data_IF_451718128520
#
_entry.id   IF_451718128520
#
_cell.length_a   1.000
_cell.length_b   1.000
_cell.length_c   1.000
_cell.angle_alpha   90.00
_cell.angle_beta   90.00
_cell.angle_gamma   90.00
#
_symmetry.space_group_name_H-M   'P 1'
#
loop_
_entity.id
_entity.type
_entity.pdbx_description
1 polymer ?
#
# COMPACT_ATOMS: atom_id res chain seq x y z
N UNK A 1 -4.92 2.98 30.54
CA UNK A 1 -3.62 3.61 29.27
C UNK A 1 -2.38 3.13 29.26
N UNK A 2 -1.75 3.58 30.78
CA UNK A 2 -0.79 3.06 30.74
C UNK A 2 -0.46 1.52 31.48
N UNK A 3 -1.34 0.55 32.16
CA UNK A 3 -1.25 -0.65 32.67
C UNK A 3 -1.37 -1.88 31.26
N UNK A 4 -1.63 -1.86 30.38
CA UNK A 4 -1.61 -2.35 29.29
C UNK A 4 -0.03 -2.70 28.62
N UNK A 5 0.68 -1.18 28.33
CA UNK A 5 1.64 -1.08 27.90
C UNK A 5 2.93 -1.68 28.86
N UNK A 6 2.41 -1.16 29.97
CA UNK A 6 3.78 -1.50 31.18
C UNK A 6 3.44 -3.06 31.60
N UNK A 7 2.51 -3.88 31.16
CA UNK A 7 2.28 -4.95 31.08
C UNK A 7 3.12 -6.01 30.27
N UNK A 8 3.44 -5.18 29.31
CA UNK A 8 4.75 -5.94 27.49
C UNK A 8 5.77 -5.53 27.85
N UNK A 9 5.89 -4.95 28.90
CA UNK A 9 7.24 -4.70 29.26
C UNK A 9 7.65 -5.49 30.21
N UNK A 10 6.81 -5.10 31.73
CA UNK A 10 6.90 -6.65 32.74
C UNK A 10 6.54 -8.05 32.50
N UNK A 11 6.33 -8.23 31.42
CA UNK A 11 5.93 -9.96 30.56
C UNK A 11 7.17 -10.58 29.97
N UNK A 12 8.16 -10.03 29.76
CA UNK A 12 9.31 -10.41 28.90
C UNK A 12 9.10 -11.24 27.57
N UNK A 13 8.79 -10.50 26.61
CA UNK A 13 8.91 -10.58 25.39
C UNK A 13 9.81 -10.06 25.01
N UNK A 14 10.79 -11.47 24.61
CA UNK A 14 12.61 -11.01 24.00
C UNK A 14 12.57 -10.91 22.93
N UNK A 15 13.13 -9.44 22.82
CA UNK A 15 13.42 -8.57 21.52
C UNK A 15 13.65 -9.62 20.50
N UNK A 16 12.89 -9.56 19.61
CA UNK A 16 13.25 -10.41 18.02
C UNK A 16 14.47 -10.28 17.65
N UNK A 17 15.04 -11.69 17.71
CA UNK A 17 16.47 -11.69 17.03
C UNK A 17 16.67 -11.31 16.01
N UNK A 18 17.50 -12.07 15.22
CA UNK A 18 17.82 -12.04 13.67
C UNK A 18 16.88 -13.33 12.81
N UNK A 19 16.94 -14.03 13.23
CA UNK A 19 15.90 -15.04 12.87
C UNK A 19 14.60 -15.14 13.09
N UNK A 20 14.11 -14.46 14.46
CA UNK A 20 12.60 -13.95 14.53
C UNK A 20 12.05 -12.85 13.41
N UNK A 21 12.97 -12.50 12.95
CA UNK A 21 12.94 -11.21 12.07
C UNK A 21 12.61 -11.70 10.78
N UNK A 22 14.13 -12.76 10.14
CA UNK A 22 14.01 -13.22 8.94
C UNK A 22 12.42 -14.34 8.72
N UNK A 23 11.92 -14.82 9.70
CA UNK A 23 10.34 -15.11 9.64
C UNK A 23 9.56 -14.28 9.63
N UNK A 24 9.59 -12.99 9.83
CA UNK A 24 8.44 -11.88 9.49
C UNK A 24 8.93 -11.27 8.23
N UNK A 25 10.09 -11.24 7.06
CA UNK A 25 10.71 -10.86 6.43
C UNK A 25 11.04 -12.07 5.51
N UNK A 26 10.27 -13.35 4.87
CA UNK A 26 11.14 -14.83 4.67
C UNK A 26 11.05 -14.32 2.93
N UNK A 27 10.94 -12.95 2.60
CA UNK A 27 10.93 -12.69 1.22
C UNK A 27 11.57 -11.54 1.14
N UNK A 28 11.85 -10.80 1.96
CA UNK A 28 12.19 -9.46 1.99
C UNK A 28 13.74 -9.82 1.89
N UNK A 29 13.82 -8.77 1.04
CA UNK A 29 15.81 -8.26 0.55
C UNK A 29 16.34 -8.00 2.38
N UNK A 30 17.68 -8.37 2.11
CA UNK A 30 18.32 -8.71 3.19
C UNK A 30 18.63 -7.30 3.74
N UNK A 31 18.49 -6.37 2.99
CA UNK A 31 17.88 -4.70 3.28
C UNK A 31 17.07 -4.19 4.11
N UNK A 32 15.81 -4.96 4.24
CA UNK A 32 14.27 -5.35 5.15
C UNK A 32 15.10 -5.88 6.54
N UNK A 33 15.95 -6.66 6.75
CA UNK A 33 16.18 -7.22 7.98
C UNK A 33 17.29 -6.49 9.04
N UNK A 34 18.41 -5.61 7.60
CA UNK A 34 19.08 -4.80 8.22
C UNK A 34 18.57 -3.48 9.11
N UNK A 35 16.99 -2.81 7.89
CA UNK A 35 16.38 -1.62 8.25
C UNK A 35 15.99 -2.12 9.84
N UNK A 36 15.01 -3.36 9.55
CA UNK A 36 14.40 -3.71 10.83
C UNK A 36 15.14 -3.78 12.41
N UNK A 37 16.01 -4.54 12.06
CA UNK A 37 17.18 -4.30 12.96
C UNK A 37 17.73 -2.93 13.76
N UNK A 38 18.21 -1.83 12.60
CA UNK A 38 18.14 -0.42 13.42
C UNK A 38 16.77 -0.37 14.26
N UNK A 39 16.09 0.18 13.57
CA UNK A 39 14.17 0.45 14.11
C UNK A 39 14.41 -0.57 15.39
N UNK A 40 14.65 -1.38 15.79
CA UNK A 40 14.27 -2.21 16.96
C UNK A 40 14.93 -1.23 17.89
N UNK A 41 16.24 -1.03 17.65
CA UNK A 41 16.65 0.40 18.66
C UNK A 41 16.22 1.87 18.78
N UNK A 42 15.72 1.46 17.13
CA UNK A 42 15.68 3.79 17.34
C UNK A 42 14.21 4.05 17.55
N UNK A 43 13.55 2.74 17.45
CA UNK A 43 11.98 2.89 17.66
C UNK A 43 10.85 2.11 18.86
N UNK A 44 10.67 2.32 19.74
CA UNK A 44 10.27 1.60 20.93
C UNK A 44 8.74 1.06 20.31
N UNK A 45 8.14 1.69 19.67
CA UNK A 45 6.49 1.72 18.84
C UNK A 45 7.14 0.20 18.07
N UNK A 46 8.10 0.37 17.06
CA UNK A 46 8.52 -0.32 16.11
C UNK A 46 8.71 -1.99 16.71
N UNK A 47 9.43 -1.42 17.96
CA UNK A 47 9.90 -2.76 19.03
C UNK A 47 9.19 -3.58 19.32
N UNK A 48 7.93 -2.51 20.23
CA UNK A 48 6.71 -3.28 20.83
C UNK A 48 6.06 -4.50 19.31
N UNK A 49 5.75 -3.61 18.39
CA UNK A 49 4.84 -4.22 17.35
C UNK A 49 5.54 -5.60 17.01
N UNK A 50 7.05 -5.58 16.56
CA UNK A 50 8.39 -6.89 16.16
C UNK A 50 7.90 -7.65 16.91
N UNK A 51 7.60 -7.23 18.58
CA UNK A 51 7.31 -8.55 19.75
C UNK A 51 5.89 -8.84 19.46
N UNK A 52 4.81 -8.29 19.02
CA UNK A 52 3.46 -8.64 19.09
C UNK A 52 2.62 -9.52 17.68
N UNK A 53 4.24 -9.36 16.55
CA UNK A 53 4.56 -10.15 15.06
C UNK A 53 4.83 -11.21 15.53
N UNK A 54 5.75 -11.42 16.16
CA UNK A 54 6.27 -12.74 16.71
C UNK A 54 5.26 -13.25 17.38
N UNK A 55 4.64 -13.39 18.48
CA UNK A 55 4.20 -13.84 19.47
C UNK A 55 2.78 -13.84 18.44
N UNK A 56 2.28 -13.43 17.74
CA UNK A 56 1.23 -13.66 16.59
C UNK A 56 1.62 -14.56 15.95
N UNK A 57 2.66 -15.03 14.96
CA UNK A 57 3.15 -16.04 14.14
C UNK A 57 3.33 -17.16 14.53
N UNK A 58 3.57 -17.06 15.72
CA UNK A 58 3.91 -18.67 16.71
C UNK A 58 2.36 -19.03 17.49
N UNK A 59 1.64 -18.12 16.49
CA UNK A 59 0.68 -19.17 17.27
C UNK A 59 -0.27 -19.24 15.53
N UNK A 60 -0.76 -20.79 15.61
CA UNK A 60 -1.47 -21.08 14.50
C UNK A 60 -3.03 -20.42 14.39
N UNK A 61 -3.09 -19.98 15.47
CA UNK A 61 -4.84 -18.84 15.23
C UNK A 61 -4.65 -17.23 14.58
N UNK A 62 -3.26 -16.96 15.14
CA UNK A 62 -2.96 -15.95 13.92
C UNK A 62 -3.07 -16.15 12.38
N UNK A 63 -2.54 -17.57 11.84
CA UNK A 63 -2.72 -17.81 10.90
C UNK A 63 -4.18 -18.09 10.44
N UNK A 64 -4.69 -19.26 11.01
CA UNK A 64 -6.37 -19.04 10.84
C UNK A 64 -6.83 -17.67 10.49
N UNK A 65 -6.67 -16.68 11.16
CA UNK A 65 -7.50 -15.33 11.45
C UNK A 65 -6.93 -15.06 9.91
N UNK A 66 -5.59 -15.13 9.84
CA UNK A 66 -5.63 -13.87 8.36
C UNK A 66 -6.11 -14.74 6.96
N UNK A 67 -5.70 -16.15 7.36
CA UNK A 67 -5.92 -16.85 5.83
C UNK A 67 -7.88 -16.80 5.81
N UNK A 68 -8.67 -16.74 6.84
CA UNK A 68 -10.37 -16.23 6.77
C UNK A 68 -10.17 -14.96 6.16
N UNK A 69 -9.92 -14.11 6.55
CA UNK A 69 -9.82 -12.18 5.92
C UNK A 69 -8.79 -12.29 4.55
N UNK A 70 -8.42 -13.28 4.33
CA UNK A 70 -8.15 -13.00 3.17
C UNK A 70 -8.69 -13.98 1.84
N UNK A 71 -9.73 -14.96 2.32
CA UNK A 71 -10.30 -16.20 1.79
C UNK A 71 -11.64 -14.69 1.22
N UNK A 72 -12.18 -14.39 2.48
CA UNK A 72 -12.91 -13.29 2.71
C UNK A 72 -12.77 -11.54 1.12
N UNK A 73 -11.57 -11.38 1.47
CA UNK A 73 -11.27 -10.37 0.26
C UNK A 73 -11.41 -11.23 -1.16
N UNK A 74 -11.02 -12.29 -1.25
CA UNK A 74 -11.02 -13.05 -2.61
C UNK A 74 -12.16 -13.18 -3.01
N UNK A 75 -13.27 -13.51 -1.91
CA UNK A 75 -14.82 -14.22 -2.30
C UNK A 75 -15.42 -12.70 -2.51
N UNK A 76 -16.02 -12.13 -3.30
CA UNK A 76 -17.16 -11.24 -3.46
C UNK A 76 -18.41 -11.58 -3.60
N UNK A 77 -18.86 -12.45 -2.33
CA UNK A 77 -20.51 -12.19 -2.83
C UNK A 77 -20.81 -10.69 -2.39
N UNK A 78 -22.32 -10.63 -2.71
CA UNK A 78 -23.15 -9.16 -2.34
C UNK A 78 -22.52 -8.39 -1.66
N UNK A 79 -23.11 -9.49 -0.19
CA UNK A 79 -22.52 -9.30 1.40
C UNK A 79 -21.42 -8.36 1.35
N UNK A 80 -21.04 -8.93 1.06
CA UNK A 80 -19.17 -8.65 1.02
C UNK A 80 -18.77 -7.62 0.23
N UNK A 81 -19.29 -7.34 -1.15
CA UNK A 81 -18.92 -6.17 -1.48
C UNK A 81 -19.48 -5.07 -0.85
N UNK A 82 -20.77 -5.18 -0.69
CA UNK A 82 -21.60 -3.98 0.57
C UNK A 82 -20.73 -3.68 1.61
N UNK A 83 -20.21 -4.88 2.58
CA UNK A 83 -19.28 -4.27 3.55
C UNK A 83 -18.04 -3.98 3.36
N UNK A 84 -17.15 -4.20 1.95
CA UNK A 84 -15.96 -3.69 2.07
C UNK A 84 -16.07 -2.57 1.48
N UNK A 85 -16.94 -1.94 0.49
CA UNK A 85 -17.45 -0.72 0.34
C UNK A 85 -17.90 0.49 1.06
N UNK A 86 -18.49 0.14 2.41
CA UNK A 86 -18.33 0.87 3.62
C UNK A 86 -17.05 0.71 4.40
N UNK A 87 -16.23 -0.23 4.30
CA UNK A 87 -15.20 -0.26 5.09
C UNK A 87 -14.24 0.89 4.34
N UNK A 88 -13.94 0.67 3.17
CA UNK A 88 -13.41 1.48 2.47
C UNK A 88 -13.76 3.05 2.57
N UNK A 89 -14.98 3.06 2.52
CA UNK A 89 -15.58 5.09 2.64
C UNK A 89 -15.48 4.74 4.04
N UNK A 90 -15.41 4.70 5.22
CA UNK A 90 -15.00 4.63 6.99
C UNK A 90 -13.19 5.18 6.99
N UNK A 91 -12.60 4.22 6.34
CA UNK A 91 -11.09 4.40 6.07
C UNK A 91 -10.76 5.97 5.76
N UNK A 92 -11.44 6.13 4.11
CA UNK A 92 -11.56 7.29 3.65
C UNK A 92 -11.93 8.40 4.31
N UNK A 93 -13.21 8.54 5.19
CA UNK A 93 -13.49 9.61 6.17
C UNK A 93 -12.36 9.56 7.35
N UNK A 94 -11.79 8.78 7.66
CA UNK A 94 -10.13 8.72 8.60
C UNK A 94 -9.25 9.66 7.80
N UNK A 95 -8.96 9.40 6.62
CA UNK A 95 -7.85 9.45 5.51
C UNK A 95 -7.80 11.24 5.58
N UNK A 96 -9.31 11.64 5.07
CA UNK A 96 -9.55 12.82 5.02
C UNK A 96 -9.79 13.69 6.30
N UNK A 97 -10.21 13.34 7.75
CA UNK A 97 -10.24 14.18 8.57
C UNK A 97 -9.06 14.24 9.15
N UNK A 98 -8.15 13.19 9.30
CA UNK A 98 -6.93 13.30 9.58
C UNK A 98 -5.52 13.85 9.09
N UNK A 99 -5.67 13.93 7.30
CA UNK A 99 -4.64 14.36 6.78
C UNK A 99 -5.28 14.88 5.38
N UNK A 100 -6.72 15.57 5.43
CA UNK A 100 -7.05 16.25 4.74
C UNK A 100 -6.40 15.83 3.04
N UNK A 101 -6.52 13.93 2.99
CA UNK A 101 -6.28 13.66 2.01
C UNK A 101 -7.11 13.53 0.93
N UNK A 102 -7.90 14.13 0.77
CA UNK A 102 -8.77 14.06 -0.38
C UNK A 102 -9.45 15.92 -1.09
N UNK A 103 -8.46 16.46 -0.61
CA UNK A 103 -8.57 17.94 -0.97
C UNK A 103 -7.79 18.10 -2.13
N UNK A 104 -8.83 18.68 -3.09
CA UNK A 104 -8.30 18.95 -4.47
C UNK A 104 -8.00 20.48 -4.55
N UNK A 105 -6.66 20.82 -4.75
CA UNK A 105 -6.73 22.20 -5.32
C UNK A 105 -7.01 22.81 -6.14
N UNK A 106 -8.39 23.92 -6.35
CA UNK A 106 -9.09 24.35 -7.03
C UNK A 106 -7.79 25.24 -7.61
N UNK A 107 -7.86 25.49 -8.77
CA UNK A 107 -7.07 26.11 -10.05
C UNK A 107 -8.04 26.91 -10.93
N UNK A 108 -8.01 28.34 -10.62
CA UNK A 108 -8.65 29.45 -11.55
C UNK A 108 -8.94 28.67 -12.90
N UNK A 109 -10.20 28.52 -13.22
CA UNK A 109 -10.42 28.12 -14.68
C UNK A 109 -10.31 26.57 -15.03
N UNK A 110 -10.17 25.77 -13.98
CA UNK A 110 -10.17 24.40 -14.52
C UNK A 110 -10.60 24.18 -13.36
N UNK A 111 -11.69 22.65 -13.79
CA UNK A 111 -12.55 21.64 -13.15
C UNK A 111 -11.64 20.83 -12.40
N UNK A 112 -11.90 21.00 -11.11
CA UNK A 112 -11.48 19.71 -10.10
C UNK A 112 -11.33 18.16 -10.82
N UNK A 113 -10.32 17.53 -10.69
CA UNK A 113 -10.13 16.29 -11.36
C UNK A 113 -9.20 14.96 -10.83
N UNK A 114 -9.82 14.26 -10.54
CA UNK A 114 -9.50 12.89 -9.56
C UNK A 114 -9.40 11.23 -10.48
N UNK A 115 -8.05 11.14 -10.40
CA UNK A 115 -7.71 9.31 -10.94
C UNK A 115 -7.58 8.33 -9.58
N UNK A 116 -8.58 7.27 -9.99
CA UNK A 116 -8.56 6.11 -9.13
C UNK A 116 -8.07 5.05 -10.03
N UNK A 117 -6.90 4.30 -9.73
CA UNK A 117 -6.33 3.54 -10.44
C UNK A 117 -7.14 2.38 -10.33
N UNK A 118 -7.54 1.91 -8.71
CA UNK A 118 -8.00 0.93 -8.36
C UNK A 118 -9.02 0.87 -7.65
N UNK A 119 -10.37 1.56 -8.43
CA UNK A 119 -11.68 1.94 -7.50
C UNK A 119 -12.33 1.14 -7.36
N UNK A 120 -12.27 0.10 -7.20
CA UNK A 120 -13.56 -0.64 -6.77
C UNK A 120 -13.57 -1.38 -5.23
N UNK A 121 -14.11 -1.23 -4.65
CA UNK A 121 -15.28 -1.31 -4.70
C UNK A 121 -16.02 0.06 -5.10
N UNK A 122 -15.43 1.43 -4.89
CA UNK A 122 -15.51 2.71 -4.86
C UNK A 122 -15.43 3.07 -3.76
N UNK A 123 -15.12 2.77 -2.71
CA UNK A 123 -15.37 3.65 -1.46
C UNK A 123 -14.63 4.68 -1.07
N UNK A 124 -13.15 4.78 -1.47
CA UNK A 124 -12.41 6.28 -1.29
C UNK A 124 -13.02 7.23 -2.33
N UNK A 125 -12.95 7.36 -3.57
CA UNK A 125 -13.38 7.72 -4.41
C UNK A 125 -14.81 8.23 -4.12
N UNK A 126 -15.99 7.70 -3.81
CA UNK A 126 -16.88 8.17 -3.18
C UNK A 126 -17.09 8.90 -1.66
N UNK A 127 -16.11 9.45 -1.00
CA UNK A 127 -15.50 10.06 -0.26
C UNK A 127 -15.11 11.57 -0.79
N UNK A 128 -13.88 10.99 -1.25
CA UNK A 128 -13.61 12.00 -2.38
C UNK A 128 -14.18 13.14 -3.12
N UNK A 129 -15.57 12.47 -3.99
CA UNK A 129 -15.90 13.10 -4.42
C UNK A 129 -17.16 14.24 -4.11
N UNK A 130 -17.43 13.52 -2.69
CA UNK A 130 -18.17 14.48 -1.81
C UNK A 130 -17.75 15.65 -1.09
N UNK A 131 -16.29 15.66 -1.16
CA UNK A 131 -15.48 16.43 -0.79
C UNK A 131 -15.14 17.60 -1.55
N UNK A 132 -15.57 17.12 -2.96
CA UNK A 132 -15.53 17.85 -4.31
C UNK A 132 -16.35 17.96 -5.25
N UNK A 133 -17.53 18.36 -5.01
CA UNK A 133 -18.69 17.96 -5.53
C UNK A 133 -18.40 18.60 -7.08
N UNK A 134 -17.85 19.62 -7.77
CA UNK A 134 -17.34 20.14 -8.52
C UNK A 134 -15.95 19.08 -9.39
N UNK A 135 -15.69 17.93 -9.18
CA UNK A 135 -15.01 16.82 -9.66
C UNK A 135 -15.34 16.38 -10.52
N UNK A 136 -14.32 15.96 -11.02
CA UNK A 136 -14.44 15.25 -12.25
C UNK A 136 -13.68 13.94 -11.89
N UNK A 137 -14.01 12.81 -12.12
CA UNK A 137 -13.01 11.47 -11.90
C UNK A 137 -12.86 10.69 -13.09
N UNK A 138 -11.78 10.30 -13.27
CA UNK A 138 -11.50 8.89 -14.14
C UNK A 138 -11.35 7.89 -13.44
N UNK A 139 -11.66 6.47 -13.56
CA UNK A 139 -11.65 5.56 -12.45
C UNK A 139 -11.47 4.38 -12.92
N UNK A 140 -10.37 3.03 -12.82
CA UNK A 140 -9.90 2.13 -13.54
C UNK A 140 -10.48 1.10 -12.38
N UNK A 141 -10.81 -0.44 -12.91
CA UNK A 141 -10.66 -0.81 -11.84
C UNK A 141 -11.00 -2.17 -12.84
N UNK A 142 -10.02 -3.20 -11.85
CA UNK A 142 -10.07 -4.99 -13.00
C UNK A 142 -11.61 -5.36 -12.87
N UNK A 143 -11.74 -5.80 -14.40
CA UNK A 143 -13.22 -6.65 -14.72
C UNK A 143 -13.59 -7.37 -13.33
N UNK A 144 -14.44 -7.76 -12.83
CA UNK A 144 -14.90 -8.86 -11.94
C UNK A 144 -15.10 -10.47 -12.55
N UNK A 145 -14.80 -10.59 -14.38
CA UNK A 145 -14.40 -11.83 -14.61
C UNK A 145 -13.23 -12.06 -15.06
N UNK A 146 -12.74 -11.12 -14.48
CA UNK A 146 -10.71 -11.33 -14.73
C UNK A 146 -10.24 -11.51 -12.57
N UNK A 147 -11.46 -11.24 -12.13
CA UNK A 147 -11.31 -11.30 -10.46
C UNK A 147 -11.20 -9.88 -9.81
N UNK A 148 -12.13 -9.86 -10.31
CA UNK A 148 -11.94 -7.95 -9.86
C UNK A 148 -12.81 -7.86 -8.68
N UNK A 149 -12.95 -7.00 -7.99
CA UNK A 149 -14.02 -6.34 -6.94
C UNK A 149 -15.77 -5.46 -7.51
N UNK A 150 -16.57 -6.30 -7.51
CA UNK A 150 -17.84 -5.49 -8.20
C UNK A 150 -17.57 -3.98 -7.70
N UNK A 151 -18.00 -2.84 -8.28
CA UNK A 151 -18.17 -1.38 -8.24
C UNK A 151 -19.48 -1.18 -7.41
N UNK A 152 -18.98 -0.61 -6.30
CA UNK A 152 -20.63 -0.02 -5.91
C UNK A 152 -20.73 1.24 -5.61
N UNK A 153 -19.77 1.78 -6.35
CA UNK A 153 -20.04 3.17 -6.53
C UNK A 153 -21.28 3.60 -7.50
N UNK A 154 -22.18 4.75 -6.83
CA UNK A 154 -23.29 5.33 -7.69
C UNK A 154 -23.18 5.41 -8.66
N UNK A 155 -23.79 5.54 -10.39
CA UNK A 155 -23.41 6.14 -11.52
C UNK A 155 -23.82 7.20 -11.17
N UNK A 156 -22.55 8.34 -12.09
CA UNK A 156 -22.79 9.60 -11.88
C UNK A 156 -21.95 9.84 -13.58
N UNK A 157 -22.61 11.50 -14.29
CA UNK A 157 -22.24 12.32 -15.12
C UNK A 157 -20.66 12.56 -14.70
N UNK A 158 -20.30 12.72 -13.32
CA UNK A 158 -18.98 13.59 -12.93
C UNK A 158 -17.78 12.22 -13.05
N UNK A 159 -18.19 10.64 -13.53
CA UNK A 159 -17.50 9.75 -13.43
C UNK A 159 -17.28 8.48 -14.32
N UNK A 160 -16.27 9.35 -14.76
CA UNK A 160 -15.98 8.04 -16.04
C UNK A 160 -14.99 6.79 -15.67
N UNK A 161 -15.40 5.56 -15.79
CA UNK A 161 -15.01 4.21 -15.70
C UNK A 161 -14.80 3.42 -16.60
N UNK A 162 -13.49 3.09 -16.46
CA UNK A 162 -12.98 1.90 -16.86
C UNK A 162 -12.98 0.34 -16.84
N UNK A 163 -13.54 -0.22 -17.00
CA UNK A 163 -12.89 -1.57 -16.56
C UNK A 163 -12.00 -2.63 -17.23
N UNK A 164 -10.25 -2.77 -16.82
CA UNK A 164 -9.56 -3.00 -17.29
C UNK A 164 -8.35 -3.48 -16.34
N UNK A 165 -7.63 -3.91 -16.86
CA UNK A 165 -6.12 -4.54 -16.36
C UNK A 165 -4.97 -3.64 -16.61
N UNK A 166 -4.89 -2.92 -15.23
CA UNK A 166 -4.11 -1.33 -15.65
C UNK A 166 -2.51 -2.26 -15.80
N UNK A 167 -2.12 -3.33 -15.49
CA UNK A 167 -0.89 -3.57 -16.00
C UNK A 167 -0.70 -3.89 -17.07
N UNK A 168 -1.69 -4.16 -17.98
CA UNK A 168 -1.39 -4.21 -19.70
C UNK A 168 -1.67 -2.78 -20.10
N UNK A 169 -1.29 -1.45 -19.42
CA UNK A 169 -1.21 0.04 -20.26
C UNK A 169 0.33 0.09 -20.78
N UNK A 170 0.32 -0.31 -21.91
CA UNK A 170 1.89 -0.50 -22.23
C UNK A 170 2.06 0.28 -23.23
N UNK A 171 0.87 1.05 -23.86
CA UNK A 171 1.27 2.41 -24.77
C UNK A 171 1.51 3.68 -23.39
N UNK A 172 0.51 3.44 -22.50
CA UNK A 172 1.08 4.41 -21.66
C UNK A 172 1.94 4.35 -20.46
N UNK A 173 2.65 3.44 -20.89
CA UNK A 173 3.84 2.73 -19.58
C UNK A 173 4.83 2.80 -20.54
N UNK A 174 4.83 3.73 -22.13
CA UNK A 174 5.72 4.25 -23.30
C UNK A 174 6.66 3.26 -24.16
N UNK A 175 5.11 1.50 -23.90
CA UNK A 175 5.63 1.00 -25.12
C UNK A 175 4.77 0.86 -25.93
N UNK A 176 4.90 1.20 -27.26
CA UNK A 176 4.39 1.18 -28.92
C UNK A 176 4.35 0.24 -29.21
N UNK A 177 4.89 -0.53 -29.15
CA UNK A 177 5.62 -1.90 -29.80
C UNK A 177 5.65 -2.74 -29.09
N UNK A 178 5.14 -4.04 -29.11
CA UNK A 178 4.92 -5.47 -28.39
C UNK A 178 5.05 -6.28 -29.45
N UNK A 179 5.76 -7.53 -28.79
CA UNK A 179 6.33 -8.49 -30.32
C UNK A 179 5.15 -9.37 -30.00
N UNK A 180 4.64 -9.78 -31.43
CA UNK A 180 3.14 -10.71 -31.61
C UNK A 180 3.28 -11.90 -30.85
N UNK A 181 4.72 -12.22 -30.56
CA UNK A 181 4.95 -13.54 -29.73
C UNK A 181 4.84 -13.59 -28.52
N UNK A 182 4.60 -12.56 -27.77
CA UNK A 182 4.66 -12.31 -26.49
C UNK A 182 2.89 -12.86 -25.71
N UNK A 183 2.88 -13.83 -25.02
CA UNK A 183 1.79 -14.40 -24.88
C UNK A 183 0.40 -13.46 -24.16
N UNK A 184 0.66 -12.27 -23.57
CA UNK A 184 -0.27 -11.58 -23.79
C UNK A 184 -0.23 -10.03 -24.56
N UNK A 185 0.06 -10.59 -25.78
CA UNK A 185 0.25 -9.50 -27.02
C UNK A 185 -0.88 -9.01 -27.62
N UNK A 186 -2.00 -9.98 -27.36
CA UNK A 186 -3.32 -9.30 -27.43
C UNK A 186 -4.26 -8.35 -26.62
N UNK A 187 -3.56 -8.40 -25.15
CA UNK A 187 -3.99 -8.52 -24.14
C UNK A 187 -3.85 -6.77 -23.78
N UNK A 188 -2.90 -6.54 -23.87
CA UNK A 188 -2.20 -5.26 -24.01
C UNK A 188 -3.12 -3.87 -24.74
N UNK A 189 -3.52 -2.86 -23.87
CA UNK A 189 -4.64 -1.78 -24.28
C UNK A 189 -3.59 -0.82 -24.52
N UNK A 190 -4.77 -0.28 -25.47
CA UNK A 190 -4.11 1.41 -26.46
C UNK A 190 -3.97 2.10 -25.69
N UNK A 191 -3.51 3.14 -25.41
CA UNK A 191 -3.26 4.19 -24.52
C UNK A 191 -4.86 4.72 -24.19
N UNK A 192 -4.52 4.98 -22.58
CA UNK A 192 -6.15 5.54 -21.82
C UNK A 192 -5.92 6.82 -21.47
N UNK A 193 -4.77 7.12 -20.86
CA UNK A 193 -4.08 8.93 -20.60
C UNK A 193 -4.01 9.33 -21.78
N UNK A 194 -4.13 10.47 -21.85
CA UNK A 194 -3.69 11.39 -22.84
C UNK A 194 -2.27 12.39 -22.26
N UNK A 195 -1.21 12.21 -23.12
CA UNK A 195 -0.03 12.70 -22.79
C UNK A 195 0.03 14.06 -21.57
N UNK A 196 -0.83 14.81 -22.00
CA UNK A 196 -0.95 16.22 -21.36
C UNK A 196 -2.45 16.42 -20.47
N UNK A 197 -2.78 15.04 -19.76
CA UNK A 197 -3.90 15.07 -18.89
C UNK A 197 -3.90 15.02 -17.68
N UNK A 198 -3.99 15.40 -16.35
CA UNK A 198 -3.32 16.08 -15.38
C UNK A 198 -4.40 15.72 -14.33
N UNK A 199 -4.56 15.35 -13.45
CA UNK A 199 -5.50 14.91 -12.15
C UNK A 199 -4.58 15.65 -10.72
N UNK A 200 -5.52 16.68 -9.92
CA UNK A 200 -5.47 17.28 -9.08
C UNK A 200 -5.37 16.45 -7.54
N UNK A 201 -6.16 14.88 -7.67
CA UNK A 201 -5.65 14.07 -6.62
C UNK A 201 -5.80 12.79 -7.61
N UNK A 202 -4.63 11.87 -6.95
CA UNK A 202 -4.21 10.91 -7.23
C UNK A 202 -4.55 9.64 -6.57
N UNK A 203 -5.22 8.47 -6.71
CA UNK A 203 -5.29 7.43 -5.66
C UNK A 203 -5.35 6.17 -5.96
N UNK A 204 -3.94 5.14 -5.30
CA UNK A 204 -3.30 4.35 -5.82
C UNK A 204 -3.58 3.17 -4.37
N UNK A 205 -4.84 2.70 -4.65
CA UNK A 205 -5.81 1.66 -3.39
C UNK A 205 -5.48 0.27 -3.91
N UNK A 206 -4.98 0.11 -5.23
CA UNK A 206 -4.44 -1.08 -5.81
C UNK A 206 -4.19 -2.61 -5.09
N UNK A 207 -4.57 -3.70 -4.79
CA UNK A 207 -3.38 -4.70 -4.54
C UNK A 207 -3.59 -6.20 -4.89
N UNK A 208 -2.55 -6.68 -5.40
CA UNK A 208 -3.13 -8.08 -6.08
C UNK A 208 -4.23 -8.85 -5.18
N UNK A 209 -5.27 -9.40 -5.82
CA UNK A 209 -5.96 -10.72 -5.30
C UNK A 209 -5.03 -11.90 -6.07
N UNK A 210 -5.28 -12.87 -4.92
CA UNK A 210 -5.02 -14.49 -4.61
C UNK A 210 -5.42 -15.36 -5.82
N UNK A 211 -6.38 -14.94 -6.07
CA UNK A 211 -7.59 -15.67 -7.06
C UNK A 211 -6.94 -15.14 -8.30
N UNK A 212 -6.74 -14.05 -8.74
CA UNK A 212 -6.27 -13.56 -10.17
C UNK A 212 -4.98 -14.20 -11.06
N UNK A 213 -3.86 -14.72 -9.55
CA UNK A 213 -2.57 -14.68 -9.89
C UNK A 213 -2.62 -16.16 -10.39
N UNK A 214 -2.77 -16.32 -11.61
CA UNK A 214 -2.84 -17.40 -12.22
C UNK A 214 -1.02 -18.50 -11.91
N UNK A 215 0.08 -17.65 -12.34
CA UNK A 215 1.23 -18.74 -11.94
C UNK A 215 1.54 -17.99 -10.44
N UNK A 216 1.85 -18.91 -9.43
CA UNK A 216 1.86 -18.61 -8.44
C UNK A 216 3.55 -18.48 -8.01
N UNK A 217 4.08 -18.69 -8.88
CA UNK A 217 5.93 -17.99 -8.91
C UNK A 217 5.69 -16.84 -9.10
N UNK A 218 4.81 -16.16 -10.16
CA UNK A 218 4.95 -14.79 -10.52
C UNK A 218 3.92 -14.07 -9.68
N UNK A 219 3.59 -14.46 -8.41
CA UNK A 219 2.91 -13.21 -7.50
C UNK A 219 3.52 -12.28 -7.09
N UNK A 220 4.85 -11.69 -6.92
CA UNK A 220 5.32 -11.26 -6.83
C UNK A 220 6.26 -10.05 -7.79
N UNK A 221 5.92 -10.96 -9.32
CA UNK A 221 6.13 -9.79 -10.27
C UNK A 221 4.80 -9.16 -10.51
N UNK A 222 3.78 -10.04 -11.16
CA UNK A 222 2.57 -8.52 -10.52
C UNK A 222 1.72 -8.22 -9.73
N UNK A 223 2.45 -8.49 -8.58
CA UNK A 223 2.18 -7.05 -7.04
C UNK A 223 3.12 -5.98 -7.48
N UNK A 224 4.61 -6.72 -8.07
CA UNK A 224 5.38 -5.08 -8.39
C UNK A 224 5.03 -4.30 -9.70
N UNK A 225 4.73 -5.23 -10.85
CA UNK A 225 3.75 -4.75 -11.66
C UNK A 225 2.71 -3.53 -11.25
N UNK A 226 1.60 -3.81 -10.48
CA UNK A 226 0.64 -3.23 -10.39
C UNK A 226 1.31 -2.06 -9.64
N UNK A 227 2.11 -2.19 -8.85
CA UNK A 227 2.65 -1.12 -7.63
C UNK A 227 3.53 -0.13 -8.48
N UNK A 228 4.10 -0.34 -9.29
CA UNK A 228 4.80 0.40 -10.30
C UNK A 228 4.59 1.26 -11.40
N UNK A 229 2.92 0.35 -11.68
CA UNK A 229 2.01 1.29 -13.01
C UNK A 229 1.17 2.30 -12.06
N UNK A 230 0.94 2.16 -10.84
CA UNK A 230 0.29 3.08 -10.14
C UNK A 230 1.22 4.34 -9.68
N UNK A 231 2.04 3.94 -9.43
CA UNK A 231 3.57 4.75 -9.10
C UNK A 231 3.29 5.86 -10.11
N UNK A 232 4.19 5.36 -11.01
CA UNK A 232 4.57 5.61 -12.81
C UNK A 232 3.49 6.22 -12.82
N UNK A 233 2.18 5.83 -13.44
CA UNK A 233 1.61 6.76 -14.03
C UNK A 233 0.73 7.62 -13.05
N UNK A 234 0.42 7.27 -11.98
CA UNK A 234 0.03 8.85 -10.66
C UNK A 234 1.23 9.29 -10.97
N UNK A 235 1.93 9.63 -10.52
CA UNK A 235 3.15 10.56 -10.72
C UNK A 235 3.32 11.29 -12.11
N UNK A 236 3.13 10.79 -12.82
CA UNK A 236 2.94 11.12 -14.55
C UNK A 236 2.02 12.22 -14.82
N UNK A 237 0.99 11.85 -14.38
CA UNK A 237 -0.37 12.90 -14.54
C UNK A 237 -1.21 13.12 -13.33
N UNK A 238 -0.23 13.49 -12.12
CA UNK A 238 -0.33 14.58 -10.58
C UNK A 238 -0.62 16.05 -11.12
N UNK A 239 -1.34 16.48 -11.20
CA UNK A 239 -0.73 17.94 -10.92
C UNK A 239 0.21 18.56 -10.17
N UNK A 240 1.23 19.76 -11.09
CA UNK A 240 2.22 20.15 -9.92
C UNK A 240 1.39 20.76 -8.87
N UNK A 241 2.07 20.55 -7.47
CA UNK A 241 1.57 20.62 -6.12
C UNK A 241 0.20 19.79 -5.60
N UNK A 242 -0.36 18.77 -6.61
CA UNK A 242 -1.49 17.62 -6.42
C UNK A 242 -1.25 16.80 -5.18
N UNK A 243 -1.99 16.08 -5.12
CA UNK A 243 -1.96 14.77 -3.77
C UNK A 243 -1.55 14.04 -4.35
N UNK A 244 -1.55 12.83 -4.07
CA UNK A 244 -1.46 10.98 -4.35
C UNK A 244 -1.76 10.12 -2.99
N UNK A 245 -2.67 9.54 -2.95
CA UNK A 245 -2.94 8.52 -1.55
C UNK A 245 -2.99 7.43 -2.12
N UNK A 246 -1.63 6.54 -1.73
CA UNK A 246 -0.84 5.26 -2.04
C UNK A 246 -0.77 4.44 -1.15
N UNK A 247 -1.41 3.39 -0.99
CA UNK A 247 -1.32 2.02 -0.20
C UNK A 247 0.30 1.24 -0.40
N UNK A 248 0.72 1.16 0.54
CA UNK A 248 1.95 0.69 0.95
C UNK A 248 1.85 -0.25 2.17
N UNK A 249 2.70 -1.07 2.27
CA UNK A 249 2.88 -2.16 3.56
C UNK A 249 4.11 -2.38 3.78
N UNK A 250 3.84 -2.53 5.76
CA UNK A 250 5.28 -2.58 6.80
C UNK A 250 6.30 -1.04 6.10
N UNK A 251 5.86 -0.15 6.77
CA UNK A 251 7.08 0.97 7.14
C UNK A 251 8.71 0.63 7.06
N UNK A 252 8.97 0.13 7.60
CA UNK A 252 10.31 -0.48 7.77
C UNK A 252 10.68 -1.56 6.52
N UNK A 253 9.81 -2.07 5.31
CA UNK A 253 9.90 -2.91 4.33
C UNK A 253 11.41 -1.95 3.12
N UNK A 254 11.42 -2.44 2.46
CA UNK A 254 12.83 -2.12 1.93
C UNK A 254 12.30 -1.44 0.66
N UNK A 255 11.04 -1.69 -0.15
CA UNK A 255 10.54 -1.13 -1.04
C UNK A 255 9.67 -0.03 -0.67
N UNK A 256 9.51 -0.32 0.28
CA UNK A 256 8.59 0.85 1.64
C UNK A 256 9.09 1.97 1.39
N UNK A 257 10.40 1.64 2.18
CA UNK A 257 11.36 3.02 2.72
C UNK A 257 11.69 3.30 1.43
N UNK A 258 12.32 3.32 0.33
CA UNK A 258 12.75 3.57 -0.83
C UNK A 258 12.00 4.35 -1.44
N UNK A 259 10.59 4.01 -1.39
CA UNK A 259 9.40 5.03 -2.07
C UNK A 259 8.97 6.04 -0.91
N UNK A 260 9.11 5.91 0.22
CA UNK A 260 8.94 7.07 1.05
C UNK A 260 10.08 8.14 1.48
N UNK A 261 11.68 7.43 1.24
CA UNK A 261 12.11 8.46 0.91
C UNK A 261 12.88 9.24 -0.37
N UNK A 262 12.48 8.78 -1.59
CA UNK A 262 11.81 9.39 -3.00
C UNK A 262 10.69 10.26 -2.84
N UNK A 263 9.36 9.78 -2.42
CA UNK A 263 8.62 11.37 -2.30
C UNK A 263 8.68 11.93 -1.36
N UNK A 264 9.63 12.14 -0.35
CA UNK A 264 10.32 12.93 0.78
C UNK A 264 10.86 14.02 -0.16
N UNK A 265 11.80 13.76 -0.85
CA UNK A 265 12.85 14.80 -1.93
C UNK A 265 11.77 15.68 -2.80
N UNK A 266 10.51 15.44 -3.20
CA UNK A 266 10.11 15.99 -4.19
C UNK A 266 8.58 16.62 -3.33
N UNK A 267 7.81 16.16 -2.71
CA UNK A 267 6.39 16.60 -1.80
C UNK A 267 6.70 16.55 0.20
N UNK A 268 5.57 17.12 0.42
CA UNK A 268 5.11 16.74 1.63
C UNK A 268 4.38 15.43 1.79
N UNK A 269 5.47 14.56 2.96
CA UNK A 269 4.60 13.41 2.85
C UNK A 269 3.56 13.41 4.56
N UNK A 270 3.01 12.38 4.55
CA UNK A 270 2.66 11.82 5.56
C UNK A 270 2.15 10.24 5.74
N UNK A 271 2.07 9.64 6.80
CA UNK A 271 1.99 8.52 6.87
C UNK A 271 0.36 8.19 8.16
N UNK A 272 -0.53 7.75 7.18
CA UNK A 272 -1.81 7.47 7.83
C UNK A 272 -2.51 5.52 8.55
N UNK A 273 -2.68 4.86 9.42
CA UNK A 273 -2.60 3.49 9.90
C UNK A 273 -4.27 3.69 10.11
N UNK A 274 -5.42 3.42 9.20
CA UNK A 274 -6.61 3.10 9.39
C UNK A 274 -6.48 2.73 10.90
N UNK A 275 -7.29 2.96 12.14
CA UNK A 275 -7.61 2.67 13.28
C UNK A 275 -8.95 1.48 13.49
N UNK A 276 -9.56 1.20 12.19
CA UNK A 276 -10.98 0.30 12.25
C UNK A 276 -10.45 -0.06 10.91
N UNK A 277 -10.77 -1.42 11.05
CA UNK A 277 -11.25 -2.47 9.55
C UNK A 277 -9.78 -3.15 8.81
N UNK A 278 -8.22 -2.32 9.20
CA UNK A 278 -7.55 -2.51 9.18
C UNK A 278 -5.99 -2.58 9.61
N UNK A 279 -6.65 -1.57 11.14
CA UNK A 279 -5.73 -1.93 12.15
C UNK A 279 -4.58 -3.22 12.24
N UNK A 280 -5.17 -4.31 12.47
CA UNK A 280 -4.36 -5.76 12.69
C UNK A 280 -3.08 -5.75 11.46
N UNK A 281 -3.50 -5.34 10.27
CA UNK A 281 -2.86 -5.50 9.05
C UNK A 281 -1.08 -4.74 8.75
N UNK A 282 -0.14 -5.16 8.06
CA UNK A 282 0.60 -4.06 8.09
C UNK A 282 0.10 -3.30 7.21
N UNK A 283 -0.65 -3.16 6.08
CA UNK A 283 -1.24 -1.82 4.82
C UNK A 283 -1.21 -0.63 6.15
N UNK A 284 -0.73 0.56 4.95
CA UNK A 284 -1.02 1.97 5.62
C UNK A 284 -1.09 2.65 4.21
N UNK A 285 -1.43 3.76 4.31
CA UNK A 285 -1.18 4.86 3.20
C UNK A 285 -0.15 6.00 3.37
N UNK A 286 0.35 5.84 2.50
CA UNK A 286 1.12 7.65 2.14
C UNK A 286 0.04 8.42 1.46
N UNK A 287 0.40 9.43 1.88
CA UNK A 287 -0.14 11.15 1.59
C UNK A 287 0.58 11.87 1.16
N UNK A 288 1.11 12.18 0.05
CA UNK A 288 2.31 13.00 -1.15
C UNK A 288 1.33 14.30 -1.27
N UNK A 289 2.06 15.40 -0.71
CA UNK A 289 1.38 16.62 -1.02
C UNK A 289 2.12 17.51 -1.70
N UNK A 290 1.18 18.28 -2.05
CA UNK A 290 2.50 19.54 -3.08
C UNK A 290 3.55 18.79 -4.09
N UNK A 291 3.07 17.97 -4.56
CA UNK A 291 4.27 17.46 -5.61
C UNK A 291 4.63 18.31 -6.56
N UNK A 292 5.65 18.00 -6.10
CA UNK A 292 6.75 18.75 -7.30
C UNK A 292 7.07 17.95 -8.47
N UNK A 293 6.00 17.93 -9.48
CA UNK A 293 6.34 17.38 -10.65
C UNK A 293 7.69 17.23 -11.97
N UNK A 294 8.27 18.24 -11.69
CA UNK A 294 9.25 18.63 -12.20
C UNK A 294 10.67 18.41 -11.59
N UNK A 295 10.54 18.02 -10.50
CA UNK A 295 11.84 17.67 -9.54
C UNK A 295 12.54 16.85 -10.32
N UNK A 296 14.07 16.88 -10.80
CA UNK A 296 14.86 15.93 -11.00
C UNK A 296 14.27 14.63 -10.23
N UNK A 297 13.98 14.03 -8.73
CA UNK A 297 14.07 13.38 -8.24
C UNK A 297 12.63 12.31 -9.08
N UNK A 298 11.77 13.43 -9.33
CA UNK A 298 10.34 12.68 -9.30
C UNK A 298 10.26 12.25 -10.97
N UNK A 299 11.04 12.68 -12.22
CA UNK A 299 11.04 12.49 -13.04
C UNK A 299 12.03 10.99 -13.32
N UNK A 300 13.27 10.96 -12.38
CA UNK A 300 13.95 9.97 -12.48
C UNK A 300 13.26 8.70 -11.87
N UNK A 301 12.42 8.75 -11.11
CA UNK A 301 11.16 7.90 -10.24
C UNK A 301 10.37 7.17 -10.91
N UNK A 302 9.86 8.18 -11.81
CA UNK A 302 8.64 7.70 -13.26
C UNK A 302 9.40 6.63 -14.28
N UNK A 303 10.47 7.64 -14.97
CA UNK A 303 11.29 6.38 -15.80
C UNK A 303 11.98 5.27 -14.92
N UNK A 304 12.60 4.84 -13.96
CA UNK A 304 12.48 3.80 -13.05
C UNK A 304 11.50 3.03 -12.81
N UNK A 305 10.59 3.42 -12.52
CA UNK A 305 9.04 2.33 -12.20
C UNK A 305 8.53 1.90 -14.00
N UNK A 306 8.35 2.95 -14.57
CA UNK A 306 8.52 2.18 -15.85
C UNK A 306 9.40 1.48 -16.33
N UNK A 307 10.63 1.27 -16.30
CA UNK A 307 11.79 0.55 -16.50
C UNK A 307 11.97 -1.02 -15.69
N UNK A 308 10.84 -0.66 -14.56
CA UNK A 308 11.17 -2.11 -13.28
C UNK A 308 9.57 -2.85 -14.01
N UNK A 309 8.62 -2.22 -14.75
CA UNK A 309 7.64 -2.51 -15.29
C UNK A 309 8.00 -3.59 -16.56
N UNK A 310 8.39 -2.49 -17.24
CA UNK A 310 8.97 -3.11 -18.79
C UNK A 310 9.84 -4.71 -18.58
N UNK A 311 10.85 -4.72 -17.72
CA UNK A 311 11.50 -5.67 -17.37
C UNK A 311 10.74 -7.01 -16.83
N UNK A 312 9.85 -6.51 -15.77
CA UNK A 312 9.02 -7.42 -14.94
C UNK A 312 7.97 -7.53 -16.15
N UNK A 313 7.42 -7.36 -17.04
CA UNK A 313 6.89 -7.64 -18.38
C UNK A 313 7.12 -8.29 -19.65
N UNK A 314 8.41 -8.20 -19.71
CA UNK A 314 9.18 -8.50 -21.29
C UNK A 314 10.10 -8.99 -21.15
N UNK A 315 11.10 -9.07 -20.18
CA UNK A 315 12.02 -9.62 -19.85
C UNK A 315 12.60 -11.26 -18.84
N UNK A 316 13.20 -11.75 -19.26
CA UNK A 316 13.67 -12.93 -18.33
C UNK A 316 13.90 -12.61 -16.99
N UNK A 317 13.49 -13.76 -15.69
CA UNK A 317 13.80 -13.00 -14.71
C UNK A 317 15.34 -12.92 -14.22
N UNK A 318 16.59 -13.19 -14.66
CA UNK A 318 17.95 -13.15 -14.84
C UNK A 318 18.14 -11.56 -14.51
N UNK A 319 17.00 -10.53 -15.79
CA UNK A 319 17.03 -9.54 -15.54
C UNK A 319 16.56 -8.56 -15.05
N UNK A 320 15.83 -8.70 -14.24
CA UNK A 320 14.91 -8.58 -13.31
C UNK A 320 15.41 -7.49 -12.17
N UNK A 321 16.81 -8.37 -11.58
CA UNK A 321 17.50 -8.11 -10.11
C UNK A 321 18.29 -6.96 -10.32
N UNK A 322 18.68 -6.69 -11.77
CA UNK A 322 19.60 -5.38 -12.01
C UNK A 322 18.56 -4.42 -12.24
N UNK A 323 17.87 -4.18 -12.99
CA UNK A 323 17.36 -2.74 -12.88
C UNK A 323 15.97 -2.71 -11.98
N UNK A 324 15.89 -3.59 -11.15
CA UNK A 324 14.81 -3.31 -9.76
C UNK A 324 16.09 -2.45 -8.72
N UNK A 325 17.31 -3.00 -8.82
CA UNK A 325 18.22 -2.42 -8.01
C UNK A 325 18.89 -0.91 -8.53
N UNK A 326 18.75 -0.65 -9.59
CA UNK A 326 19.69 0.27 -10.16
C UNK A 326 19.45 1.78 -9.51
N UNK A 327 20.12 2.24 -9.20
CA UNK A 327 20.61 3.73 -8.80
C UNK A 327 19.64 3.88 -7.15
N UNK A 328 19.97 2.32 -6.34
CA UNK A 328 19.39 2.11 -5.14
C UNK A 328 20.88 2.54 -4.01
N UNK A 329 20.41 3.62 -2.66
CA UNK A 329 21.22 3.25 -1.33
C UNK A 329 21.55 1.99 -1.43
N UNK A 330 22.61 1.60 -0.17
CA UNK A 330 22.73 0.97 0.24
C UNK A 330 21.49 1.39 1.98
N UNK A 331 21.26 0.08 2.58
CA UNK A 331 20.50 0.34 3.17
C UNK A 331 21.05 0.99 4.61
N UNK A 332 22.55 1.00 4.76
CA UNK A 332 23.10 1.73 5.64
C UNK A 332 23.37 3.36 5.23
N UNK A 333 23.48 3.25 3.93
CA UNK A 333 23.20 4.87 3.30
C UNK A 333 21.63 5.49 3.36
N UNK A 334 20.75 4.60 3.39
CA UNK A 334 19.64 5.01 3.59
C UNK A 334 19.08 5.36 4.98
N UNK A 335 19.79 4.36 5.85
CA UNK A 335 19.52 4.47 7.36
C UNK A 335 20.18 5.88 7.54
N UNK A 336 21.55 6.02 6.76
CA UNK A 336 22.22 7.54 7.30
C UNK A 336 21.21 8.68 7.06
N UNK A 337 20.72 8.48 5.64
CA UNK A 337 20.05 9.95 5.14
C UNK A 337 18.86 10.08 5.54
N UNK A 338 18.09 8.98 5.70
CA UNK A 338 16.56 9.47 6.00
C UNK A 338 16.16 8.21 7.54
N UNK A 339 16.40 7.76 8.06
CA UNK A 339 16.36 6.98 9.65
C UNK A 339 15.89 7.57 10.00
N UNK A 340 16.21 8.73 10.39
CA UNK A 340 15.45 9.74 11.55
C UNK A 340 13.95 9.97 11.26
N UNK A 341 14.20 10.33 9.95
CA UNK A 341 12.36 11.25 9.47
C UNK A 341 11.57 9.85 9.39
N UNK A 342 12.23 8.54 8.75
CA UNK A 342 11.67 7.03 8.90
C UNK A 342 10.67 6.95 10.63
N UNK A 343 11.61 7.10 11.32
CA UNK A 343 11.31 7.27 12.56
C UNK A 343 10.44 7.63 13.21
N UNK A 344 10.55 9.09 12.96
CA UNK A 344 9.35 10.10 13.07
C UNK A 344 7.73 9.83 12.43
N UNK A 345 7.82 9.16 11.10
CA UNK A 345 6.98 8.61 9.95
C UNK A 345 6.19 7.97 10.69
N UNK A 346 7.26 6.75 10.97
CA UNK A 346 6.59 5.07 11.41
C UNK A 346 5.76 5.36 12.95
N UNK A 347 6.10 5.93 13.84
CA UNK A 347 5.82 6.36 15.17
C UNK A 347 4.33 6.22 15.19
N UNK A 348 3.44 6.53 14.56
CA UNK A 348 2.12 6.49 14.54
C UNK A 348 1.54 4.98 14.03
N UNK A 349 2.02 4.81 12.63
CA UNK A 349 1.54 3.64 11.96
C UNK A 349 1.86 2.48 13.12
N UNK A 350 3.06 2.14 13.39
CA UNK A 350 3.32 1.28 14.36
C UNK A 350 2.95 0.96 15.70
N UNK A 351 2.78 2.46 16.54
CA UNK A 351 1.60 2.31 17.62
C UNK A 351 0.36 1.52 17.21
N UNK A 352 -0.32 2.32 16.11
CA UNK A 352 -1.75 1.45 15.70
C UNK A 352 -1.94 0.16 15.36
N UNK A 353 -1.23 0.04 14.82
CA UNK A 353 -0.74 -1.72 14.46
C UNK A 353 -0.44 -2.75 15.91
N UNK A 354 0.28 -2.03 16.33
CA UNK A 354 0.59 -3.19 17.93
C UNK A 354 -0.35 -2.87 18.79
N UNK A 355 -0.96 -1.71 19.32
CA UNK A 355 -2.16 -1.70 20.71
C UNK A 355 -3.49 -2.30 19.64
N UNK A 356 -3.78 -2.57 18.03
CA UNK A 356 -4.76 -3.40 17.67
C UNK A 356 -4.12 -5.28 17.75
N UNK A 357 -3.15 -5.38 17.47
CA UNK A 357 -2.64 -6.85 17.34
C UNK A 357 -2.55 -6.89 19.04
N UNK A 358 -2.26 -6.21 20.02
CA UNK A 358 -2.20 -6.89 21.54
C UNK A 358 -3.67 -7.13 22.10
N UNK A 359 -4.73 -6.75 21.02
CA UNK A 359 -5.88 -6.63 21.37
C UNK A 359 -6.63 -7.74 20.85
N UNK A 360 -5.43 -8.50 19.75
CA UNK A 360 -6.08 -9.41 18.93
C UNK A 360 -6.11 -11.04 19.76
N UNK A 361 -7.46 -11.75 19.51
CA UNK A 361 -7.83 -12.95 20.27
C UNK A 361 -6.43 -14.47 19.84
N UNK A 362 -5.19 -13.91 19.18
CA UNK A 362 -4.02 -14.81 18.94
C UNK A 362 -2.93 -14.11 19.22
N UNK A 363 -2.82 -12.91 20.10
CA UNK A 363 -1.90 -12.31 20.80
C UNK A 363 -2.29 -12.10 22.53
N UNK A 364 -3.56 -12.51 22.91
CA UNK A 364 -3.99 -12.56 24.01
C UNK A 364 -3.60 -14.01 24.36
N UNK A 365 -2.65 -13.71 25.77
CA UNK A 365 -2.53 -15.02 26.64
C UNK A 365 -4.01 -15.39 27.38
N UNK A 366 -4.61 -16.57 27.32
CA UNK A 366 -5.44 -16.51 27.90
C UNK A 366 -5.41 -17.14 29.28
N UNK A 367 -5.94 -16.05 30.30
CA UNK A 367 -5.64 -15.67 31.78
C UNK A 367 -6.09 -17.60 31.98
N UNK A 368 -5.29 -18.26 32.65
CA UNK A 368 -5.14 -19.44 32.92
C UNK A 368 -6.42 -19.88 34.02
N UNK A 369 -7.35 -20.70 34.13
CA UNK A 369 -8.37 -20.35 34.84
C UNK A 369 -8.29 -20.84 36.29
N UNK A 370 -7.04 -21.46 36.57
CA UNK A 370 -6.53 -22.50 37.75
C UNK A 370 -5.58 -21.54 38.60
N UNK A 371 -5.51 -20.17 38.21
CA UNK A 371 -5.10 -19.70 40.05
C UNK A 371 -6.26 -19.07 40.14
N UNK A 372 -7.52 -19.43 41.22
CA UNK A 372 -8.42 -19.15 41.90
C UNK A 372 -9.08 -19.97 42.66
N UNK A 373 -8.44 -21.01 43.49
CA UNK A 373 -8.41 -22.01 44.17
C UNK A 373 -7.35 -21.21 45.62
N UNK A 374 -8.17 -20.37 46.53
CA UNK A 374 -8.09 -20.24 47.71
C UNK A 374 -7.63 -21.33 48.33
N UNK A 375 -6.80 -21.88 49.13
CA UNK A 375 -6.98 -23.26 50.25
C UNK A 375 -7.95 -22.73 51.56
N UNK A 376 -8.72 -23.67 51.79
CA UNK A 376 -9.52 -23.33 52.77
C UNK A 376 -8.53 -24.00 54.04
#
# INVERSE_FOLDING_TARGET
MSRVMDDLVQHGGEIPGTHDLAREYPWDTAESLIIATHLLDAAREFRELAILRVKGWNNPKGDTFFRKQRRRADESSDKTAAFFYRLMKNIGQGLHKECQAFTVLATPGNIPSILDWCMAPGGFLAVALRHNPDARALAFSLPEEQGGHRVLLPDSINVERRLLDITLLAEDMGCETISRDHPDGRRFQSRQLEPDRRFGLVICDGATLRNHIQDPNKKDCEARRLTTTQLALGLEHVEPGGTMVILLHKVEAWDTMTILNRFNKFSNIKLYKPKRGHETRSSFYLIATNIETQHPEALAAIEQWKAIWRVLTFESEECHARVIREGELSPEQLIYEFGSDLVDLGRCVWKVQAEALAKAPFTQSKKDPTRGSKPA
#
